data_IF_851182971629
#
_entry.id   IF_851182971629
#
_cell.length_a   1.000
_cell.length_b   1.000
_cell.length_c   1.000
_cell.angle_alpha   90.00
_cell.angle_beta   90.00
_cell.angle_gamma   90.00
#
_symmetry.space_group_name_H-M   'P 1'
#
loop_
_entity.id
_entity.type
_entity.pdbx_description
1 polymer ?
#
# COMPACT_ATOMS: atom_id res chain seq x y z
N UNK A 1 -9.68 3.76 -13.26
CA UNK A 1 -9.55 1.91 -12.33
C UNK A 1 -10.19 1.60 -13.68
N UNK A 2 -9.74 0.01 -13.20
CA UNK A 2 -9.57 -0.96 -14.92
C UNK A 2 -10.97 -1.04 -14.91
N UNK A 3 -11.33 -1.55 -16.07
CA UNK A 3 -12.81 -1.52 -16.83
C UNK A 3 -13.70 -2.70 -15.27
N UNK A 4 -13.01 -4.09 -15.59
CA UNK A 4 -13.71 -4.94 -14.45
C UNK A 4 -13.87 -4.09 -13.21
N UNK A 5 -13.19 -3.30 -12.55
CA UNK A 5 -13.51 -2.89 -11.28
C UNK A 5 -14.88 -1.78 -11.45
N UNK A 6 -14.89 -1.40 -12.24
CA UNK A 6 -16.04 -0.26 -12.65
C UNK A 6 -17.22 -1.18 -12.83
N UNK A 7 -17.23 -2.43 -13.57
CA UNK A 7 -18.69 -3.04 -14.13
C UNK A 7 -18.98 -3.72 -12.79
N UNK A 8 -17.76 -4.26 -11.86
CA UNK A 8 -17.95 -4.90 -10.32
C UNK A 8 -18.99 -3.61 -9.40
N UNK A 9 -18.36 -2.45 -9.27
CA UNK A 9 -19.07 -1.69 -8.43
C UNK A 9 -20.51 -1.14 -9.16
N UNK A 10 -21.11 -1.05 -10.27
CA UNK A 10 -21.97 -0.57 -10.67
C UNK A 10 -23.28 -1.86 -10.29
N UNK A 11 -22.75 -3.16 -10.43
CA UNK A 11 -23.28 -4.15 -9.97
C UNK A 11 -23.84 -4.17 -8.17
N UNK A 12 -23.02 -4.05 -7.48
CA UNK A 12 -22.86 -3.63 -6.12
C UNK A 12 -23.15 -2.62 -5.73
N UNK A 13 -23.22 -1.57 -6.36
CA UNK A 13 -23.83 -0.45 -6.16
C UNK A 13 -25.10 -0.49 -6.56
N UNK A 14 -25.78 -1.11 -7.60
CA UNK A 14 -27.45 -1.45 -7.79
C UNK A 14 -28.43 -2.37 -6.66
N UNK A 15 -27.09 -3.22 -6.19
CA UNK A 15 -27.99 -4.17 -4.88
C UNK A 15 -28.13 -3.45 -3.52
N UNK A 16 -26.65 -2.96 -3.48
CA UNK A 16 -27.23 -2.15 -1.80
C UNK A 16 -27.70 -0.92 -1.40
N UNK A 17 -28.41 -0.28 -3.16
CA UNK A 17 -29.20 0.91 -2.93
C UNK A 17 -30.51 0.45 -2.45
N UNK A 18 -31.25 1.23 -1.99
CA UNK A 18 -32.25 0.69 -0.62
C UNK A 18 -33.83 1.50 -1.55
N UNK A 19 -35.10 -0.14 -1.30
CA UNK A 19 -35.89 0.14 -2.35
C UNK A 19 -36.24 1.68 -1.59
N UNK A 20 -36.24 2.08 -0.99
CA UNK A 20 -37.25 3.02 0.05
C UNK A 20 -37.06 4.88 -0.66
N UNK A 21 -35.63 4.91 -1.01
CA UNK A 21 -35.05 5.72 -1.36
C UNK A 21 -35.21 6.32 -3.05
N UNK A 22 -35.78 7.60 -3.67
CA UNK A 22 -35.77 8.09 -4.85
C UNK A 22 -34.49 7.32 -5.73
N UNK A 23 -35.43 6.32 -6.81
CA UNK A 23 -34.42 6.23 -7.72
C UNK A 23 -33.28 7.21 -8.58
N UNK A 24 -34.16 8.33 -8.84
CA UNK A 24 -33.66 9.99 -9.33
C UNK A 24 -32.36 10.37 -8.47
N UNK A 25 -32.36 9.92 -6.69
CA UNK A 25 -31.51 10.53 -6.32
C UNK A 25 -30.39 9.86 -6.40
N UNK A 26 -30.12 8.12 -6.26
CA UNK A 26 -29.50 7.09 -5.99
C UNK A 26 -28.46 7.38 -7.76
N UNK A 27 -28.93 7.43 -8.84
CA UNK A 27 -28.08 8.08 -9.71
C UNK A 27 -27.63 9.03 -9.76
N UNK A 28 -28.05 9.96 -9.12
CA UNK A 28 -27.12 11.46 -9.07
C UNK A 28 -26.14 10.83 -8.24
N UNK A 29 -26.12 9.78 -7.13
CA UNK A 29 -25.15 9.74 -6.07
C UNK A 29 -23.98 8.62 -7.28
N UNK A 30 -24.57 8.00 -7.60
CA UNK A 30 -23.71 6.90 -9.01
C UNK A 30 -22.88 7.52 -10.11
N UNK A 31 -23.75 9.03 -10.61
CA UNK A 31 -23.25 9.89 -11.93
C UNK A 31 -22.07 10.99 -11.01
N UNK A 32 -22.32 10.97 -9.65
CA UNK A 32 -21.66 12.22 -8.46
C UNK A 32 -20.02 11.31 -8.43
N UNK A 33 -20.43 9.89 -8.12
CA UNK A 33 -19.16 8.99 -7.95
C UNK A 33 -17.86 8.95 -9.19
N UNK A 34 -19.20 8.40 -10.62
CA UNK A 34 -18.42 8.29 -11.94
C UNK A 34 -17.64 9.80 -12.27
N UNK A 35 -18.25 10.76 -12.65
CA UNK A 35 -17.92 12.20 -12.68
C UNK A 35 -16.55 12.68 -12.15
N UNK A 36 -16.49 12.16 -11.06
CA UNK A 36 -14.87 12.23 -10.06
C UNK A 36 -13.98 11.65 -10.52
N UNK A 37 -14.27 10.08 -11.15
CA UNK A 37 -13.01 9.33 -11.73
C UNK A 37 -13.07 9.40 -13.12
N UNK A 38 -13.95 9.36 -14.11
CA UNK A 38 -14.38 9.55 -15.73
C UNK A 38 -14.09 10.40 -16.13
N UNK A 39 -14.48 10.81 -17.44
CA UNK A 39 -14.61 11.28 -18.57
C UNK A 39 -16.18 11.78 -18.92
N UNK A 40 -17.03 12.36 -19.20
CA UNK A 40 -18.29 12.24 -19.08
C UNK A 40 -18.94 11.17 -20.01
N UNK A 41 -18.22 11.04 -21.14
CA UNK A 41 -18.62 9.71 -22.00
C UNK A 41 -18.55 8.17 -21.03
N UNK A 42 -17.18 7.83 -20.98
CA UNK A 42 -17.14 7.34 -20.09
C UNK A 42 -18.26 7.06 -18.27
N UNK A 43 -18.87 8.03 -18.09
CA UNK A 43 -19.22 7.99 -17.07
C UNK A 43 -20.77 8.22 -17.51
N UNK A 44 -21.47 8.48 -18.81
CA UNK A 44 -22.71 7.97 -18.97
C UNK A 44 -22.64 6.58 -19.45
N UNK A 45 -21.72 5.53 -19.99
CA UNK A 45 -21.69 4.31 -20.64
C UNK A 45 -21.59 3.50 -19.33
N UNK A 46 -21.35 4.04 -17.99
CA UNK A 46 -21.01 3.24 -16.34
C UNK A 46 -22.41 3.55 -16.02
N UNK A 47 -23.15 4.97 -15.96
CA UNK A 47 -24.31 5.12 -15.71
C UNK A 47 -25.76 4.10 -16.52
N UNK A 48 -25.36 3.84 -17.66
CA UNK A 48 -26.27 3.03 -18.36
C UNK A 48 -25.90 1.12 -17.66
N UNK A 49 -24.74 1.27 -17.13
CA UNK A 49 -24.65 0.08 -16.97
C UNK A 49 -25.01 -0.29 -15.71
N UNK A 50 -25.54 0.80 -14.87
CA UNK A 50 -25.55 0.68 -13.30
C UNK A 50 -27.56 0.67 -13.52
N UNK A 51 -27.95 1.09 -14.13
CA UNK A 51 -29.08 1.57 -14.48
C UNK A 51 -30.24 0.35 -14.90
N UNK A 52 -29.21 -0.55 -16.09
CA UNK A 52 -30.15 -1.69 -16.46
C UNK A 52 -29.44 -3.48 -15.17
N UNK A 53 -28.51 -3.12 -13.99
CA UNK A 53 -28.32 -3.69 -13.05
C UNK A 53 -29.61 -3.69 -12.12
N UNK A 54 -29.46 -1.67 -11.68
CA UNK A 54 -30.86 -1.55 -10.74
C UNK A 54 -32.61 -2.09 -11.52
N UNK A 55 -32.52 -1.55 -12.93
CA UNK A 55 -33.66 -2.31 -13.46
C UNK A 55 -34.02 -3.51 -12.92
N UNK A 56 -32.86 -4.68 -13.07
CA UNK A 56 -33.34 -5.49 -13.17
C UNK A 56 -33.15 -6.64 -11.20
N UNK A 57 -32.60 -5.38 -10.49
CA UNK A 57 -32.85 -5.75 -9.27
C UNK A 57 -34.40 -5.46 -8.78
N UNK A 58 -34.69 -4.50 -9.12
CA UNK A 58 -36.07 -3.96 -8.70
C UNK A 58 -37.20 -4.67 -9.58
N UNK A 59 -36.94 -4.82 -10.98
CA UNK A 59 -37.97 -5.80 -11.13
C UNK A 59 -38.25 -7.47 -10.64
N UNK A 60 -37.33 -7.69 -9.90
CA UNK A 60 -36.78 -8.92 -9.44
C UNK A 60 -37.52 -8.83 -8.05
N UNK A 61 -36.96 -7.76 -7.59
CA UNK A 61 -37.81 -6.96 -6.12
C UNK A 61 -39.32 -6.85 -6.06
N UNK A 62 -39.21 -6.90 -6.81
CA UNK A 62 -41.18 -6.62 -6.77
C UNK A 62 -41.92 -7.97 -7.00
N UNK A 63 -41.41 -8.84 -7.38
CA UNK A 63 -42.26 -9.86 -7.57
C UNK A 63 -41.48 -10.83 -6.08
N UNK A 64 -41.51 -9.72 -4.97
CA UNK A 64 -41.22 -10.83 -3.78
C UNK A 64 -42.05 -10.06 -2.48
N UNK A 65 -43.20 -10.79 -2.21
CA UNK A 65 -44.39 -10.44 -1.27
C UNK A 65 -43.69 -10.52 0.83
N UNK A 66 -42.48 -10.55 0.56
CA UNK A 66 -42.51 -10.80 2.20
C UNK A 66 -41.27 -10.33 2.63
N UNK A 67 -40.86 -9.43 3.53
CA UNK A 67 -39.54 -8.37 3.62
C UNK A 67 -38.06 -9.78 3.96
N UNK A 68 -38.29 -10.52 4.96
CA UNK A 68 -37.39 -11.52 5.02
C UNK A 68 -37.03 -12.22 4.19
N UNK A 69 -38.05 -12.93 2.99
CA UNK A 69 -37.36 -13.64 1.86
C UNK A 69 -36.88 -12.45 0.58
N UNK A 70 -36.91 -11.26 0.68
CA UNK A 70 -36.48 -10.12 0.14
C UNK A 70 -34.86 -10.35 0.38
N UNK A 71 -34.51 -9.91 1.86
CA UNK A 71 -33.11 -9.97 2.40
C UNK A 71 -32.95 -11.03 1.78
N UNK A 72 -32.96 -12.21 2.22
CA UNK A 72 -32.31 -14.05 1.45
C UNK A 72 -32.26 -13.78 -0.21
N UNK A 73 -32.80 -12.96 -0.37
CA UNK A 73 -32.77 -12.94 -2.18
C UNK A 73 -31.40 -12.41 -2.26
N UNK A 74 -31.23 -11.32 -1.92
CA UNK A 74 -30.43 -9.81 -2.53
C UNK A 74 -28.76 -10.77 -1.44
N UNK A 75 -28.77 -10.90 -0.20
CA UNK A 75 -27.30 -11.94 -0.09
C UNK A 75 -27.43 -12.84 -0.89
N UNK A 76 -27.80 -13.84 -1.04
CA UNK A 76 -27.86 -14.53 -2.28
C UNK A 76 -27.50 -13.91 -3.44
N UNK A 77 -27.78 -12.82 -4.12
CA UNK A 77 -27.12 -12.07 -5.13
C UNK A 77 -26.05 -11.22 -4.77
N UNK A 78 -25.48 -11.35 -4.10
CA UNK A 78 -24.52 -10.39 -3.57
C UNK A 78 -23.40 -11.26 -3.45
N UNK A 79 -23.69 -12.85 -2.86
CA UNK A 79 -22.77 -14.31 -2.71
C UNK A 79 -22.78 -14.48 -4.41
N UNK A 80 -23.52 -14.13 -5.20
CA UNK A 80 -23.03 -14.47 -6.89
C UNK A 80 -22.73 -13.82 -7.52
N UNK A 81 -22.47 -12.81 -7.05
CA UNK A 81 -21.66 -11.59 -7.69
C UNK A 81 -20.41 -11.32 -7.49
N UNK A 82 -20.31 -11.31 -6.61
CA UNK A 82 -18.78 -11.44 -5.29
C UNK A 82 -18.32 -12.75 -5.89
N UNK A 83 -18.81 -13.77 -5.82
CA UNK A 83 -18.19 -15.26 -6.62
C UNK A 83 -17.86 -15.01 -7.89
N UNK A 84 -18.22 -14.48 -9.01
CA UNK A 84 -18.24 -14.38 -10.13
C UNK A 84 -16.71 -12.98 -10.46
N UNK A 85 -16.66 -11.63 -9.22
CA UNK A 85 -16.14 -11.23 -9.30
C UNK A 85 -14.42 -11.57 -8.54
N UNK A 86 -14.67 -12.48 -7.99
CA UNK A 86 -13.74 -13.07 -7.30
C UNK A 86 -12.57 -13.47 -8.75
N UNK A 87 -13.19 -13.85 -9.31
CA UNK A 87 -12.69 -15.16 -10.80
C UNK A 87 -11.89 -13.68 -11.20
N UNK A 88 -12.72 -12.72 -11.41
CA UNK A 88 -12.30 -11.42 -12.46
C UNK A 88 -10.80 -10.47 -11.69
N UNK A 89 -11.04 -10.11 -10.31
CA UNK A 89 -10.08 -9.38 -9.65
C UNK A 89 -9.15 -10.51 -8.89
N UNK A 90 -8.26 -9.40 -8.65
CA UNK A 90 -7.05 -9.52 -7.59
C UNK A 90 -7.14 -8.92 -6.41
N UNK A 91 -6.42 -9.46 -5.34
CA UNK A 91 -7.73 -9.46 -3.81
C UNK A 91 -6.75 -7.69 -3.63
N UNK A 92 -5.97 -7.06 -4.36
CA UNK A 92 -5.32 -5.39 -3.99
C UNK A 92 -7.08 -5.05 -4.81
N UNK A 93 -7.54 -5.14 -5.79
CA UNK A 93 -8.65 -4.41 -6.71
C UNK A 93 -9.79 -5.07 -5.99
N UNK A 94 -9.72 -5.97 -5.52
CA UNK A 94 -11.36 -6.30 -4.42
C UNK A 94 -11.16 -5.37 -2.83
N UNK A 95 -10.10 -4.79 -2.67
CA UNK A 95 -9.53 -3.82 -1.50
C UNK A 95 -10.41 -2.23 -1.92
N UNK A 96 -9.78 -2.34 -3.15
CA UNK A 96 -10.11 -1.16 -3.59
C UNK A 96 -11.67 -0.88 -3.84
N UNK A 97 -12.57 -2.13 -4.65
CA UNK A 97 -13.97 -2.18 -4.68
C UNK A 97 -14.73 -1.69 -3.11
N UNK A 98 -14.08 -2.59 -2.08
CA UNK A 98 -14.90 -2.80 -0.84
C UNK A 98 -14.88 -1.18 -0.28
N UNK A 99 -13.45 -0.14 0.04
CA UNK A 99 -13.14 0.84 -0.04
C UNK A 99 -14.84 1.80 -0.63
N UNK A 100 -14.03 1.55 -1.88
CA UNK A 100 -15.65 2.67 -2.62
C UNK A 100 -16.70 2.31 -2.66
N UNK A 101 -17.42 1.00 -1.98
CA UNK A 101 -18.79 0.76 -1.65
C UNK A 101 -18.69 1.14 0.04
N UNK A 102 -17.83 1.24 0.84
CA UNK A 102 -18.02 2.03 1.66
C UNK A 102 -17.85 3.79 1.44
N UNK A 103 -17.63 4.40 0.74
CA UNK A 103 -17.64 6.02 0.59
C UNK A 103 -19.00 5.77 -0.21
N UNK A 104 -19.53 5.12 -1.04
CA UNK A 104 -20.80 5.33 -1.44
C UNK A 104 -21.73 5.10 -0.44
N UNK A 105 -21.84 4.42 0.39
CA UNK A 105 -22.62 4.23 1.61
C UNK A 105 -22.55 5.33 2.65
N UNK A 106 -21.48 5.65 3.03
CA UNK A 106 -21.11 7.03 3.63
C UNK A 106 -21.52 8.19 3.13
N UNK A 107 -22.01 8.40 1.45
CA UNK A 107 -22.62 9.29 1.01
C UNK A 107 -23.99 9.25 0.85
N UNK A 108 -24.53 7.92 1.09
CA UNK A 108 -25.99 8.01 0.93
C UNK A 108 -27.04 8.36 2.00
N UNK A 109 -26.30 8.24 3.40
CA UNK A 109 -27.03 8.22 4.72
C UNK A 109 -26.38 8.69 6.02
N UNK A 110 -26.84 9.77 6.69
CA UNK A 110 -25.89 10.18 8.11
C UNK A 110 -26.61 8.93 9.09
N UNK A 111 -27.34 8.34 8.93
CA UNK A 111 -27.74 6.86 9.24
C UNK A 111 -27.61 5.62 9.14
N UNK A 112 -26.27 5.07 9.08
CA UNK A 112 -26.31 3.97 8.51
C UNK A 112 -26.92 3.07 9.11
N UNK A 113 -28.03 2.67 8.13
CA UNK A 113 -28.56 1.49 7.92
C UNK A 113 -27.63 -0.29 8.61
N UNK A 114 -28.76 -0.90 9.71
CA UNK A 114 -27.38 -2.44 9.95
C UNK A 114 -27.72 -2.68 8.59
N UNK A 115 -28.76 -3.17 8.01
CA UNK A 115 -28.51 -4.38 6.44
C UNK A 115 -27.79 -3.51 5.94
N UNK A 116 -27.24 -2.68 4.72
CA UNK A 116 -26.30 -1.94 4.29
C UNK A 116 -25.12 -2.58 4.89
N UNK A 117 -24.51 -2.53 6.15
CA UNK A 117 -23.31 -3.30 6.76
C UNK A 117 -23.08 -4.61 6.63
N UNK A 118 -24.60 -5.22 7.25
CA UNK A 118 -24.32 -6.86 7.14
C UNK A 118 -23.83 -6.92 5.47
N UNK A 119 -24.57 -6.25 4.45
CA UNK A 119 -24.11 -6.71 3.03
C UNK A 119 -22.62 -6.61 2.83
N UNK A 120 -21.99 -4.91 3.20
CA UNK A 120 -20.78 -5.27 3.16
C UNK A 120 -19.87 -6.52 4.00
N UNK A 121 -20.46 -6.20 4.73
CA UNK A 121 -19.30 -7.32 5.08
C UNK A 121 -19.79 -8.79 4.36
N UNK A 122 -20.65 -9.17 4.01
CA UNK A 122 -21.14 -10.36 3.43
C UNK A 122 -20.30 -10.19 1.96
N UNK A 123 -19.69 -9.41 1.48
CA UNK A 123 -18.57 -8.65 0.20
C UNK A 123 -17.35 -9.00 0.80
N UNK A 124 -17.17 -8.58 1.80
CA UNK A 124 -15.51 -8.57 2.70
C UNK A 124 -14.93 -9.89 2.53
N UNK A 125 -16.34 -10.92 3.57
CA UNK A 125 -16.24 -12.33 3.77
C UNK A 125 -16.07 -12.79 2.07
N UNK A 126 -16.82 -12.85 1.31
CA UNK A 126 -16.90 -13.41 -0.08
C UNK A 126 -15.26 -12.41 -0.88
N UNK A 127 -14.51 -11.91 -0.66
CA UNK A 127 -13.81 -11.49 -1.10
C UNK A 127 -12.24 -11.83 -0.27
N UNK A 128 -12.45 -12.66 0.66
CA UNK A 128 -11.43 -13.24 1.39
C UNK A 128 -10.44 -12.25 2.12
N UNK A 129 -11.11 -10.78 2.80
CA UNK A 129 -10.85 -9.61 3.27
C UNK A 129 -10.72 -10.20 4.62
N UNK A 130 -10.04 -10.35 5.39
CA UNK A 130 -9.50 -10.77 6.85
C UNK A 130 -10.42 -10.01 7.80
N UNK A 131 -10.90 -10.00 8.74
CA UNK A 131 -12.30 -9.69 9.60
C UNK A 131 -11.04 -8.02 10.11
N UNK A 132 -9.90 -8.52 10.56
CA UNK A 132 -8.91 -7.24 11.21
C UNK A 132 -9.00 -6.05 10.24
N UNK A 133 -8.69 -6.71 8.91
CA UNK A 133 -8.41 -5.47 7.63
C UNK A 133 -10.02 -5.15 7.21
N UNK A 134 -10.82 -5.85 7.01
CA UNK A 134 -12.12 -5.15 7.29
C UNK A 134 -12.91 -4.16 8.26
N UNK A 135 -12.60 -4.56 9.82
CA UNK A 135 -12.97 -3.28 10.64
C UNK A 135 -11.63 -2.03 10.47
N UNK A 136 -10.67 -2.26 10.25
CA UNK A 136 -9.51 -1.38 10.15
C UNK A 136 -10.29 -0.07 8.88
N UNK A 137 -10.36 -1.17 8.12
CA UNK A 137 -10.93 -0.15 6.47
C UNK A 137 -12.35 0.64 7.16
N UNK A 138 -12.97 -0.03 7.67
CA UNK A 138 -14.56 0.56 8.19
C UNK A 138 -14.56 1.31 9.12
N UNK A 139 -13.48 1.51 9.69
CA UNK A 139 -13.43 2.38 10.88
C UNK A 139 -12.65 3.95 10.32
N UNK A 140 -11.70 3.21 9.17
CA UNK A 140 -11.19 4.36 8.69
C UNK A 140 -11.82 4.97 7.40
N UNK A 141 -12.89 4.66 6.93
CA UNK A 141 -13.60 5.41 6.08
C UNK A 141 -15.01 6.21 6.87
N UNK A 142 -15.67 5.23 7.74
CA UNK A 142 -16.95 5.68 8.12
C UNK A 142 -16.76 6.82 9.56
N UNK A 143 -15.58 6.60 10.04
CA UNK A 143 -15.66 7.08 11.31
C UNK A 143 -14.16 8.19 11.43
N UNK A 144 -14.73 9.43 12.17
CA UNK A 144 -14.10 11.02 11.81
C UNK A 144 -12.85 10.82 13.28
N UNK A 145 -13.77 10.44 14.15
CA UNK A 145 -12.98 10.16 15.57
C UNK A 145 -12.44 8.82 16.13
N UNK A 146 -11.13 8.91 17.03
CA UNK A 146 -10.72 7.95 17.61
C UNK A 146 -9.96 6.77 17.16
N UNK A 147 -9.44 7.38 15.57
CA UNK A 147 -8.19 6.74 14.84
C UNK A 147 -6.67 7.09 16.21
N UNK A 148 -6.29 8.11 16.51
CA UNK A 148 -5.19 8.30 17.19
C UNK A 148 -4.80 7.21 18.33
N UNK A 149 -5.50 5.92 18.73
CA UNK A 149 -5.25 5.18 19.77
C UNK A 149 -4.59 4.34 19.22
N UNK A 150 -4.69 4.50 17.72
CA UNK A 150 -4.78 2.88 17.38
C UNK A 150 -3.43 2.69 16.45
N UNK A 151 -2.51 1.98 16.46
CA UNK A 151 -1.14 1.52 15.91
C UNK A 151 -1.32 1.38 14.23
N UNK A 152 -2.63 0.85 13.74
CA UNK A 152 -2.65 0.69 12.29
C UNK A 152 -2.89 1.85 11.49
N UNK A 153 -3.29 2.77 12.25
CA UNK A 153 -2.90 4.35 11.37
C UNK A 153 -1.84 4.80 11.88
N UNK A 154 -2.05 5.89 10.72
CA UNK A 154 -0.35 6.78 10.28
C UNK A 154 -0.94 7.82 10.27
N UNK A 155 -0.33 9.24 11.51
CA UNK A 155 -1.91 10.46 11.30
C UNK A 155 -0.21 11.55 11.01
N UNK A 156 -0.82 12.53 10.28
CA UNK A 156 -0.15 13.89 10.19
C UNK A 156 -0.76 14.84 10.35
N UNK A 157 -0.52 15.60 11.37
CA UNK A 157 -0.73 17.34 11.83
C UNK A 157 0.75 17.73 11.99
N UNK A 158 0.13 19.46 12.34
CA UNK A 158 1.02 20.24 13.33
C UNK A 158 1.24 20.50 14.44
N UNK A 159 0.33 18.94 15.75
CA UNK A 159 0.83 19.11 16.83
C UNK A 159 2.45 18.19 17.01
N UNK A 160 2.94 18.61 17.35
CA UNK A 160 4.04 18.29 18.02
C UNK A 160 3.90 17.24 19.23
N UNK A 161 4.19 16.01 18.86
CA UNK A 161 4.43 14.66 19.67
C UNK A 161 4.69 15.09 20.67
N UNK A 162 3.94 15.52 21.83
CA UNK A 162 4.23 15.74 23.03
C UNK A 162 3.05 15.06 24.41
N UNK A 163 2.27 14.23 23.70
CA UNK A 163 1.07 13.93 24.56
C UNK A 163 1.36 12.18 24.28
N UNK A 164 2.04 11.57 25.39
CA UNK A 164 2.48 10.00 25.30
C UNK A 164 1.28 9.27 25.79
N UNK A 165 0.34 9.61 24.83
CA UNK A 165 -0.64 8.32 25.07
C UNK A 165 -1.21 8.00 23.94
N UNK A 166 -0.83 8.65 22.42
CA UNK A 166 -1.32 7.83 21.29
C UNK A 166 -0.59 6.55 20.70
N UNK A 167 -0.93 5.71 20.38
CA UNK A 167 -0.64 4.35 19.81
C UNK A 167 -0.33 4.63 18.68
N UNK A 168 -1.11 5.37 18.22
CA UNK A 168 -0.97 5.77 15.97
C UNK A 168 0.63 6.14 15.73
N UNK A 169 0.97 5.78 15.00
CA UNK A 169 2.16 6.47 14.30
C UNK A 169 2.35 7.94 13.71
N UNK A 170 2.83 8.82 14.01
CA UNK A 170 3.09 10.03 13.47
C UNK A 170 4.20 10.92 13.22
N UNK A 171 3.44 12.12 12.15
CA UNK A 171 4.42 12.81 11.53
C UNK A 171 4.06 13.82 11.93
N UNK A 172 5.09 15.13 12.09
CA UNK A 172 5.10 16.30 12.61
C UNK A 172 5.19 17.28 10.76
N UNK A 173 3.80 17.91 10.85
CA UNK A 173 4.25 19.09 9.46
C UNK A 173 3.56 20.16 9.96
N UNK A 174 4.66 20.95 10.00
CA UNK A 174 4.48 22.17 10.57
C UNK A 174 3.44 23.16 9.59
N UNK A 175 2.79 23.80 9.81
CA UNK A 175 1.05 24.73 9.33
C UNK A 175 0.67 23.72 8.70
N UNK A 176 0.84 22.77 8.74
CA UNK A 176 -0.92 21.57 8.42
C UNK A 176 -2.06 22.54 9.00
N UNK A 177 -3.02 22.65 8.39
CA UNK A 177 -4.21 22.68 8.62
C UNK A 177 -4.88 21.37 8.42
N UNK A 178 -5.71 21.16 9.44
CA UNK A 178 -6.36 19.56 9.87
C UNK A 178 -5.15 18.67 9.76
N UNK A 179 -5.81 17.38 9.27
CA UNK A 179 -4.95 16.38 9.48
C UNK A 179 -4.90 15.09 8.33
N UNK A 180 -3.94 14.64 8.01
CA UNK A 180 -3.60 13.41 6.90
C UNK A 180 -3.73 12.37 7.62
N UNK A 181 -4.48 11.09 6.99
CA UNK A 181 -4.71 9.76 7.91
C UNK A 181 -4.28 8.98 7.25
N UNK A 182 -3.49 7.91 7.27
CA UNK A 182 -3.04 6.89 6.37
C UNK A 182 -3.73 5.39 7.03
N UNK A 183 -3.67 4.38 6.04
CA UNK A 183 -4.21 3.16 6.66
C UNK A 183 -2.94 2.45 5.95
N UNK A 184 -2.92 1.42 6.17
CA UNK A 184 -2.29 -0.10 5.57
C UNK A 184 -2.99 -1.28 5.85
N UNK A 185 -3.21 -1.37 4.36
CA UNK A 185 -3.97 -3.08 4.18
C UNK A 185 -3.25 -4.18 4.11
N UNK A 186 -3.18 -4.48 5.33
CA UNK A 186 -1.94 -5.89 5.11
C UNK A 186 -2.11 -6.73 4.28
N UNK A 187 -3.77 -7.45 4.05
CA UNK A 187 -3.52 -8.39 3.49
C UNK A 187 -3.50 -8.08 1.78
N UNK A 188 -3.52 -6.95 1.10
CA UNK A 188 -3.30 -6.81 -0.18
C UNK A 188 -2.11 -5.80 -0.46
N UNK A 189 -1.48 -5.26 0.60
CA UNK A 189 -0.67 -4.41 0.92
C UNK A 189 -0.39 -3.28 0.05
N UNK A 190 -1.88 -2.41 0.25
CA UNK A 190 -2.38 -1.80 0.28
C UNK A 190 -1.92 -0.49 1.08
N UNK A 191 -1.94 0.95 0.82
CA UNK A 191 -2.05 2.15 1.24
C UNK A 191 -3.32 3.07 0.78
N UNK A 192 -4.07 3.81 2.13
CA UNK A 192 -5.19 4.52 1.45
C UNK A 192 -4.65 5.65 2.54
N UNK A 193 -4.97 6.82 1.64
CA UNK A 193 -4.92 8.43 2.30
C UNK A 193 -6.50 9.14 2.92
N UNK A 194 -6.54 9.64 3.83
CA UNK A 194 -7.53 10.53 3.91
C UNK A 194 -7.33 11.49 4.46
N UNK A 195 -8.14 13.27 4.18
CA UNK A 195 -7.32 14.44 4.40
C UNK A 195 -8.71 14.92 5.12
N UNK A 196 -8.40 15.62 6.33
CA UNK A 196 -9.50 15.70 7.18
C UNK A 196 -9.22 17.41 7.68
N UNK A 197 -9.42 18.27 6.46
CA UNK A 197 -8.92 19.85 7.37
C UNK A 197 -9.82 20.54 5.88
N UNK A 198 -9.96 21.71 5.93
CA UNK A 198 -10.91 22.92 5.04
C UNK A 198 -9.62 23.24 4.08
N UNK A 199 -8.34 23.02 4.27
CA UNK A 199 -7.41 23.81 2.91
C UNK A 199 -6.96 22.95 1.88
N UNK A 200 -7.03 23.33 1.36
CA UNK A 200 -6.50 22.88 -0.18
C UNK A 200 -5.36 21.69 0.44
N UNK A 201 -5.35 20.55 -0.21
CA UNK A 201 -4.21 19.99 -0.61
C UNK A 201 -4.37 19.07 -1.53
N UNK A 202 -3.20 18.93 -2.12
CA UNK A 202 -2.79 17.87 -3.49
C UNK A 202 -2.03 16.59 -2.95
N UNK A 203 -2.87 15.81 -4.20
CA UNK A 203 -1.81 14.58 -4.64
C UNK A 203 -1.45 14.67 -5.70
N UNK A 204 -0.15 14.47 -6.66
CA UNK A 204 0.18 13.82 -7.83
C UNK A 204 -0.31 15.82 -8.67
N UNK A 205 -0.07 16.27 -7.53
CA UNK A 205 -1.22 17.61 -8.54
C UNK A 205 -2.90 17.75 -8.55
N UNK A 206 -3.15 16.61 -8.05
CA UNK A 206 -4.74 16.87 -8.04
C UNK A 206 -5.35 16.72 -6.78
N UNK A 207 -6.33 17.78 -6.84
CA UNK A 207 -6.97 18.03 -5.68
C UNK A 207 -7.57 17.35 -4.51
N UNK A 208 -7.28 16.97 -3.44
CA UNK A 208 -7.77 16.00 -2.72
C UNK A 208 -9.34 16.36 -2.05
N UNK A 209 -10.74 15.94 -2.12
CA UNK A 209 -11.88 15.74 -1.14
C UNK A 209 -11.38 15.53 -0.28
N UNK A 210 -12.08 16.87 0.83
CA UNK A 210 -11.84 16.44 2.30
C UNK A 210 -12.38 15.36 2.82
N UNK A 211 -12.25 14.59 3.51
CA UNK A 211 -12.90 13.58 4.11
C UNK A 211 -13.16 12.29 3.13
N UNK A 212 -12.95 12.09 2.19
CA UNK A 212 -12.69 11.13 1.25
C UNK A 212 -11.38 10.13 1.40
N UNK A 213 -11.59 8.84 1.15
CA UNK A 213 -10.63 8.07 0.82
C UNK A 213 -9.91 7.48 -0.12
N UNK A 214 -8.55 7.85 -0.93
CA UNK A 214 -7.68 7.70 -1.82
C UNK A 214 -6.68 6.41 -1.88
N UNK A 215 -6.46 5.84 -2.53
CA UNK A 215 -5.65 4.83 -2.78
C UNK A 215 -4.30 5.97 -3.20
N UNK A 216 -2.84 5.61 -2.58
CA UNK A 216 -1.52 6.25 -2.08
C UNK A 216 -1.01 5.12 -2.80
N UNK A 217 -0.59 5.43 -4.11
CA UNK A 217 0.26 4.56 -5.06
C UNK A 217 2.16 4.55 -4.81
N UNK A 218 2.85 4.20 -5.17
CA UNK A 218 4.47 4.64 -5.28
C UNK A 218 4.63 5.38 -5.71
N UNK A 219 5.39 6.44 -5.29
CA UNK A 219 5.67 7.94 -5.82
C UNK A 219 4.51 8.89 -5.77
N UNK A 220 3.65 8.01 -5.10
CA UNK A 220 2.93 9.52 -4.52
C UNK A 220 3.50 10.28 -3.23
N UNK A 221 3.14 11.78 -4.00
CA UNK A 221 3.38 13.41 -2.56
C UNK A 221 1.94 13.80 -2.21
N UNK A 222 1.98 14.53 -1.53
CA UNK A 222 0.84 15.02 -0.92
C UNK A 222 1.60 16.37 -0.51
N UNK A 223 0.84 17.31 -1.23
CA UNK A 223 1.71 18.99 -1.16
C UNK A 223 0.56 20.14 -1.06
N UNK A 224 0.86 20.92 -0.28
CA UNK A 224 0.28 22.31 -0.42
C UNK A 224 1.05 23.23 -0.61
N UNK A 225 1.07 24.40 -0.83
CA UNK A 225 1.81 25.68 -0.81
C UNK A 225 2.68 26.33 0.56
N UNK A 226 2.41 25.41 1.64
CA UNK A 226 2.70 25.75 3.60
C UNK A 226 3.06 24.78 3.45
N UNK A 227 3.48 23.17 3.42
CA UNK A 227 3.85 22.31 4.28
C UNK A 227 4.30 21.71 3.63
N UNK A 228 5.93 21.09 4.44
CA UNK A 228 6.73 20.40 3.40
C UNK A 228 6.32 19.05 3.09
N UNK A 229 6.76 18.48 1.86
CA UNK A 229 5.82 17.46 1.01
C UNK A 229 5.55 16.53 1.67
N UNK A 230 4.46 15.38 2.10
CA UNK A 230 4.15 14.28 2.46
C UNK A 230 4.87 13.26 1.47
N UNK A 231 5.91 12.31 1.24
CA UNK A 231 5.98 11.23 -0.01
C UNK A 231 5.68 9.80 0.37
N UNK A 232 5.23 9.22 -0.36
CA UNK A 232 4.74 7.50 -0.31
C UNK A 232 6.07 7.11 0.82
N UNK A 233 6.86 7.43 0.42
CA UNK A 233 7.82 6.71 1.24
C UNK A 233 7.81 6.90 2.71
N UNK A 234 7.79 8.16 3.21
CA UNK A 234 7.71 8.74 4.54
C UNK A 234 6.72 8.04 5.50
N UNK A 235 5.70 7.77 4.60
CA UNK A 235 4.43 6.67 4.88
C UNK A 235 4.60 5.27 5.05
N UNK A 236 5.25 4.56 4.04
CA UNK A 236 5.23 3.14 3.95
C UNK A 236 6.40 2.71 5.32
N UNK A 237 7.60 3.58 5.66
CA UNK A 237 8.83 3.60 6.08
C UNK A 237 8.26 3.44 7.73
N UNK A 238 7.16 4.17 8.38
CA UNK A 238 6.47 4.05 9.58
C UNK A 238 5.86 2.78 9.41
N UNK A 239 4.81 2.57 8.70
CA UNK A 239 4.73 1.44 8.32
C UNK A 239 5.07 -0.19 8.72
N UNK A 240 6.27 -0.16 7.75
CA UNK A 240 7.57 -1.17 7.88
C UNK A 240 8.50 -0.94 9.37
N UNK A 241 8.68 0.01 9.98
CA UNK A 241 9.47 -0.06 10.78
C UNK A 241 9.47 -0.34 12.12
N UNK A 242 7.90 -0.63 12.41
CA UNK A 242 7.48 -0.88 13.99
C UNK A 242 8.08 -2.73 13.52
N UNK A 243 8.48 -3.26 12.10
CA UNK A 243 8.55 -4.74 12.25
C UNK A 243 10.00 -4.86 12.27
N UNK A 244 11.24 -3.80 12.07
CA UNK A 244 12.10 -3.95 13.05
C UNK A 244 12.43 -2.96 13.91
N UNK A 245 12.34 -3.50 15.00
CA UNK A 245 12.84 -2.87 16.21
C UNK A 245 14.14 -2.50 16.22
N UNK A 246 14.96 -2.92 15.74
CA UNK A 246 16.56 -2.87 15.72
C UNK A 246 17.04 -1.39 14.79
N UNK A 247 17.12 -0.64 15.34
CA UNK A 247 17.86 0.74 14.34
C UNK A 247 19.43 0.37 13.82
N UNK A 248 19.24 0.51 12.55
CA UNK A 248 20.54 -0.57 12.05
C UNK A 248 21.22 1.22 11.87
N UNK A 249 22.74 0.84 12.69
CA UNK A 249 23.78 1.64 12.21
C UNK A 249 25.37 1.68 11.53
N UNK A 250 25.12 1.84 10.27
CA UNK A 250 25.94 2.07 9.51
C UNK A 250 27.04 2.73 9.33
N UNK A 251 28.56 2.42 9.76
CA UNK A 251 29.11 3.33 9.89
C UNK A 251 30.88 2.80 8.75
N UNK A 252 31.08 3.58 8.08
CA UNK A 252 32.61 3.70 7.36
C UNK A 252 33.56 4.40 8.68
N UNK A 253 34.56 3.94 8.99
CA UNK A 253 35.74 4.09 9.73
C UNK A 253 36.71 4.41 9.38
N UNK A 254 37.61 5.98 9.19
CA UNK A 254 38.74 5.50 8.16
C UNK A 254 39.74 4.97 7.36
N UNK A 255 38.26 4.77 6.39
CA UNK A 255 38.19 3.53 5.15
C UNK A 255 39.71 4.37 4.44
N UNK A 256 40.65 2.94 4.14
CA UNK A 256 41.87 3.74 2.95
C UNK A 256 41.77 2.18 2.65
N UNK A 257 41.88 2.13 1.21
CA UNK A 257 41.98 0.95 0.44
C UNK A 257 42.87 1.01 -0.76
N UNK A 258 43.46 -0.24 -1.14
CA UNK A 258 45.15 0.32 -1.51
C UNK A 258 45.11 -1.01 -2.76
N UNK A 259 45.27 -0.81 -3.85
CA UNK A 259 45.16 -2.62 -4.96
C UNK A 259 46.33 -2.93 -4.83
N UNK A 260 46.16 -4.60 -5.17
CA UNK A 260 47.61 -4.77 -5.24
C UNK A 260 48.20 -4.08 -5.83
N UNK A 261 48.46 -3.63 -6.68
CA UNK A 261 49.42 -2.88 -7.49
C UNK A 261 50.16 -1.48 -6.70
N UNK A 262 49.25 -1.26 -5.63
CA UNK A 262 50.03 -0.35 -4.75
C UNK A 262 49.42 1.39 -4.94
N UNK A 263 48.42 1.22 -5.96
CA UNK A 263 47.29 2.28 -5.96
C UNK A 263 46.76 2.79 -5.06
N UNK A 264 46.67 3.78 -4.67
CA UNK A 264 45.30 4.08 -3.59
C UNK A 264 44.03 4.20 -4.62
N UNK A 265 42.89 3.30 -4.19
CA UNK A 265 41.66 3.94 -4.64
C UNK A 265 40.70 4.20 -3.67
N UNK A 266 41.04 4.32 -2.27
CA UNK A 266 39.92 5.01 -1.12
C UNK A 266 41.25 5.60 -0.39
N UNK A 267 41.11 7.19 0.11
CA UNK A 267 41.46 7.75 0.87
C UNK A 267 40.83 8.07 2.25
N UNK A 268 40.88 7.67 3.37
CA UNK A 268 40.57 7.66 4.08
C UNK A 268 38.58 8.66 4.81
N UNK A 269 37.85 7.57 3.82
CA UNK A 269 36.60 8.13 3.51
C UNK A 269 35.65 7.18 4.88
N UNK A 270 35.16 8.55 5.76
CA UNK A 270 33.95 7.99 7.05
C UNK A 270 32.63 8.64 7.04
N UNK A 271 32.04 8.16 7.25
CA UNK A 271 30.52 8.57 7.37
C UNK A 271 29.99 7.36 8.39
N UNK A 272 28.38 8.01 9.11
CA UNK A 272 27.67 7.21 9.73
C UNK A 272 26.28 7.82 9.23
N UNK A 273 25.79 6.53 9.01
CA UNK A 273 24.18 6.62 8.54
C UNK A 273 23.30 5.57 9.71
N UNK A 274 21.95 6.03 9.81
CA UNK A 274 21.29 5.06 10.34
C UNK A 274 20.46 4.81 9.50
N UNK A 275 19.37 3.52 9.58
CA UNK A 275 18.49 2.58 9.15
C UNK A 275 17.03 4.36 8.24
N UNK A 276 16.67 3.33 7.50
CA UNK A 276 16.25 4.43 6.80
C UNK A 276 15.99 5.55 5.99
N UNK A 277 17.35 5.65 5.65
CA UNK A 277 18.28 6.53 4.92
C UNK A 277 18.60 6.20 3.66
N UNK A 278 18.40 7.04 2.51
CA UNK A 278 18.72 6.84 1.13
C UNK A 278 20.23 8.07 1.08
N UNK A 279 21.84 7.00 0.97
CA UNK A 279 22.67 7.54 0.28
C UNK A 279 23.01 7.65 -0.68
N UNK A 280 23.66 8.57 -1.53
CA UNK A 280 23.71 9.14 -2.75
C UNK A 280 25.03 8.71 -2.79
N UNK A 281 26.04 8.10 -4.04
CA UNK A 281 27.05 8.32 -4.09
C UNK A 281 27.43 8.71 -5.38
N UNK A 282 27.59 10.04 -5.57
CA UNK A 282 28.33 10.84 -6.83
C UNK A 282 29.80 11.04 -7.19
N UNK A 283 30.38 11.07 -8.26
CA UNK A 283 31.78 11.56 -8.66
C UNK A 283 32.13 11.35 -10.10
N UNK A 284 32.82 11.65 -10.72
CA UNK A 284 33.28 11.36 -12.11
C UNK A 284 33.85 9.87 -12.18
N UNK A 285 33.84 9.49 -13.50
CA UNK A 285 34.40 7.60 -13.90
C UNK A 285 35.80 7.74 -13.01
N UNK A 286 36.18 7.07 -12.59
CA UNK A 286 37.25 6.93 -12.37
C UNK A 286 37.43 7.30 -11.03
N UNK A 287 36.49 8.07 -9.98
CA UNK A 287 36.67 8.47 -8.69
C UNK A 287 36.51 7.56 -7.46
N UNK A 288 36.38 5.71 -7.66
CA UNK A 288 36.27 5.16 -6.84
C UNK A 288 35.20 4.77 -6.25
N UNK A 289 33.81 4.95 -6.82
CA UNK A 289 32.63 4.92 -6.19
C UNK A 289 32.65 3.14 -6.20
N UNK A 290 32.62 2.38 -6.82
CA UNK A 290 32.30 0.74 -7.24
C UNK A 290 33.41 0.43 -6.27
N UNK A 291 34.84 1.05 -5.94
CA UNK A 291 35.93 0.58 -4.83
C UNK A 291 35.13 0.87 -3.60
N UNK A 292 34.48 1.50 -3.56
CA UNK A 292 33.84 2.14 -2.31
C UNK A 292 32.57 1.17 -1.53
N UNK A 293 32.00 1.38 -2.83
CA UNK A 293 30.61 0.14 -2.64
C UNK A 293 31.38 -1.37 -2.03
N UNK A 294 32.26 -1.91 -3.39
CA UNK A 294 32.80 -3.11 -3.07
C UNK A 294 33.52 -3.20 -1.32
N UNK A 295 33.81 -2.24 -1.04
CA UNK A 295 34.34 -2.13 0.44
C UNK A 295 33.13 -2.24 1.35
N UNK A 296 32.10 -1.21 1.15
CA UNK A 296 30.83 -1.17 1.94
C UNK A 296 30.05 -2.48 2.05
N UNK A 297 30.23 -3.28 1.37
CA UNK A 297 28.95 -4.35 0.76
C UNK A 297 30.19 -5.73 1.34
N UNK A 298 31.46 -5.13 2.15
CA UNK A 298 32.39 -6.48 2.37
C UNK A 298 32.92 -7.53 1.46
N UNK A 299 32.63 -7.15 0.19
CA UNK A 299 33.34 -7.89 -1.06
C UNK A 299 35.10 -7.37 -0.93
N UNK A 300 35.17 -6.12 -1.20
CA UNK A 300 36.50 -5.86 -0.28
C UNK A 300 37.16 -5.47 0.75
N UNK A 301 38.09 -6.03 1.57
CA UNK A 301 38.40 -5.70 2.81
C UNK A 301 39.36 -4.27 2.69
N UNK A 302 39.13 -3.37 3.72
CA UNK A 302 39.69 -2.10 4.02
C UNK A 302 41.34 -2.63 3.89
N UNK A 303 42.38 -1.25 3.46
CA UNK A 303 43.86 -1.46 3.73
C UNK A 303 43.55 -1.09 5.46
N UNK A 304 43.14 -0.09 5.77
CA UNK A 304 43.03 0.75 6.93
C UNK A 304 41.43 0.82 7.19
N UNK A 305 41.69 1.20 8.28
CA UNK A 305 39.65 1.61 9.00
C UNK A 305 38.90 0.39 8.88
N UNK A 306 37.96 0.36 9.18
CA UNK A 306 36.28 -0.86 9.38
C UNK A 306 35.10 -0.39 8.97
N UNK A 307 34.56 -0.85 8.80
CA UNK A 307 33.23 -1.05 8.27
C UNK A 307 32.05 -1.61 9.15
N UNK A 308 31.61 -0.93 10.18
CA UNK A 308 30.67 -1.69 11.23
C UNK A 308 28.93 -1.82 10.80
N UNK A 309 28.61 -2.53 10.86
CA UNK A 309 26.89 -2.90 11.64
C UNK A 309 26.52 -2.59 13.06
N UNK A 310 26.07 -1.55 13.58
CA UNK A 310 25.80 -1.99 14.77
C UNK A 310 26.76 -1.95 15.78
N UNK A 311 28.07 -1.08 15.48
CA UNK A 311 29.54 -1.47 16.21
C UNK A 311 30.32 -2.96 15.66
N UNK A 312 29.62 -3.72 15.10
CA UNK A 312 30.40 -5.55 14.30
C UNK A 312 31.13 -4.94 13.27
N UNK A 313 32.24 -5.55 13.31
CA UNK A 313 33.06 -5.31 11.81
C UNK A 313 32.63 -6.17 10.76
N UNK A 314 32.23 -5.93 9.38
CA UNK A 314 31.56 -6.91 8.76
C UNK A 314 32.44 -7.73 8.42
N UNK A 315 33.89 -7.64 8.84
CA UNK A 315 34.78 -8.57 8.31
C UNK A 315 34.81 -9.73 9.66
N UNK A 316 34.86 -9.28 10.70
CA UNK A 316 35.28 -9.98 11.72
C UNK A 316 34.50 -11.51 11.66
N UNK A 317 34.30 -12.25 10.75
CA UNK A 317 33.22 -13.41 11.08
C UNK A 317 32.08 -13.69 12.02
N UNK A 318 31.69 -12.71 12.48
CA UNK A 318 30.48 -12.74 13.58
C UNK A 318 28.96 -13.00 12.59
N UNK A 319 28.36 -14.25 13.30
CA UNK A 319 27.07 -15.06 12.42
C UNK A 319 26.24 -14.04 12.71
N UNK A 320 26.00 -12.84 13.59
CA UNK A 320 25.17 -11.68 13.99
C UNK A 320 24.78 -10.85 12.52
N UNK A 321 26.00 -10.74 11.89
CA UNK A 321 26.07 -9.71 10.83
C UNK A 321 25.93 -10.73 9.20
N UNK A 322 26.08 -11.85 9.23
CA UNK A 322 26.09 -12.71 8.21
C UNK A 322 24.47 -12.08 7.40
N UNK A 323 24.62 -12.08 6.33
CA UNK A 323 23.28 -11.77 5.43
C UNK A 323 22.80 -10.61 5.61
N UNK A 324 22.81 -9.67 6.52
CA UNK A 324 22.42 -8.89 6.83
C UNK A 324 22.47 -7.49 5.39
N UNK A 325 23.64 -7.66 4.44
CA UNK A 325 23.88 -6.73 3.35
C UNK A 325 23.20 -7.28 2.19
N UNK A 326 22.58 -6.93 1.60
CA UNK A 326 22.32 -7.46 0.30
C UNK A 326 23.09 -6.17 -0.87
N UNK A 327 23.09 -6.80 -2.13
CA UNK A 327 23.53 -6.24 -2.95
C UNK A 327 23.33 -6.74 -4.25
N UNK A 328 23.01 -5.35 -4.21
CA UNK A 328 22.59 -5.31 -6.36
C UNK A 328 23.39 -5.11 -7.33
N UNK A 329 24.60 -5.97 -8.16
CA UNK A 329 25.88 -5.39 -9.08
C UNK A 329 24.90 -4.54 -10.09
N UNK A 330 25.96 -4.00 -10.82
CA UNK A 330 25.99 -3.13 -11.82
C UNK A 330 25.41 -4.50 -13.45
N UNK A 331 26.01 -5.08 -13.28
CA UNK A 331 25.85 -6.21 -14.21
C UNK A 331 24.48 -6.66 -13.59
N UNK A 332 23.63 -7.51 -14.43
CA UNK A 332 22.54 -8.63 -13.88
C UNK A 332 23.28 -9.88 -13.76
N UNK A 333 23.03 -10.83 -13.19
CA UNK A 333 23.21 -12.07 -12.39
C UNK A 333 22.10 -13.10 -13.03
N UNK A 334 21.05 -12.47 -13.33
CA UNK A 334 19.96 -13.87 -14.10
C UNK A 334 20.56 -14.51 -14.92
N UNK A 335 20.02 -15.57 -14.83
CA UNK A 335 20.15 -16.82 -15.75
C UNK A 335 19.15 -16.46 -17.02
N UNK A 336 19.81 -16.48 -17.78
CA UNK A 336 18.65 -16.25 -19.17
C UNK A 336 17.54 -17.34 -19.18
N UNK A 337 18.46 -18.36 -19.16
CA UNK A 337 17.52 -19.66 -19.43
C UNK A 337 16.21 -20.41 -18.21
N UNK A 338 16.50 -19.54 -16.97
CA UNK A 338 15.16 -19.54 -16.39
C UNK A 338 14.13 -18.37 -16.35
N UNK A 339 12.94 -18.84 -16.40
CA UNK A 339 11.97 -17.87 -15.95
C UNK A 339 12.35 -16.93 -14.74
N UNK A 340 11.45 -15.99 -14.63
CA UNK A 340 11.42 -15.03 -13.25
C UNK A 340 11.34 -15.65 -12.28
N UNK A 341 10.05 -16.13 -12.35
CA UNK A 341 10.00 -17.20 -10.81
C UNK A 341 11.52 -17.64 -10.09
N UNK A 342 11.60 -18.52 -11.33
CA UNK A 342 12.93 -19.46 -11.28
C UNK A 342 13.75 -18.82 -10.85
N UNK A 343 14.49 -17.58 -11.35
CA UNK A 343 15.38 -17.16 -10.72
C UNK A 343 15.61 -16.23 -8.49
N UNK A 344 14.26 -16.09 -8.70
CA UNK A 344 13.89 -15.48 -7.52
C UNK A 344 13.64 -16.93 -7.18
N UNK A 345 12.93 -17.80 -6.96
CA UNK A 345 13.21 -18.80 -6.01
C UNK A 345 14.41 -19.84 -6.28
N UNK A 346 15.34 -19.87 -6.78
CA UNK A 346 16.58 -20.52 -6.62
C UNK A 346 17.52 -19.62 -5.71
N UNK A 347 17.66 -18.50 -5.93
CA UNK A 347 18.09 -17.18 -5.06
C UNK A 347 17.54 -17.28 -3.52
N UNK A 348 16.63 -16.93 -3.84
CA UNK A 348 15.62 -17.28 -2.30
C UNK A 348 15.69 -18.82 -1.13
N UNK A 349 16.27 -19.98 -1.89
CA UNK A 349 16.67 -21.11 -1.73
C UNK A 349 17.91 -20.89 -1.40
N UNK A 350 18.88 -20.33 -1.76
CA UNK A 350 20.21 -20.54 -1.49
C UNK A 350 20.16 -19.46 -0.03
N UNK A 351 19.76 -18.26 -0.47
CA UNK A 351 19.77 -17.05 0.98
C UNK A 351 19.08 -17.61 2.06
N UNK A 352 18.07 -18.84 2.02
CA UNK A 352 16.91 -18.93 3.62
C UNK A 352 17.09 -20.47 3.56
N UNK A 353 17.97 -20.80 4.30
CA UNK A 353 18.29 -22.52 4.75
C UNK A 353 17.52 -22.70 5.46
N UNK A 354 16.46 -22.09 6.33
CA UNK A 354 15.67 -22.50 7.82
C UNK A 354 14.09 -22.52 6.99
N UNK A 355 14.05 -22.20 5.57
CA UNK A 355 12.62 -21.73 5.23
C UNK A 355 11.90 -23.22 4.66
N UNK A 356 10.62 -23.86 4.79
CA UNK A 356 10.24 -24.51 4.07
C UNK A 356 10.10 -24.51 2.54
N UNK A 357 9.87 -25.37 1.79
CA UNK A 357 9.06 -25.16 0.55
C UNK A 357 8.20 -24.12 0.51
N UNK A 358 7.00 -24.67 1.00
CA UNK A 358 5.68 -23.50 1.23
C UNK A 358 5.97 -21.97 1.33
N UNK A 359 6.96 -21.73 2.41
CA UNK A 359 7.71 -20.60 2.64
C UNK A 359 8.36 -19.45 1.83
N UNK A 360 9.15 -20.47 1.17
CA UNK A 360 9.56 -20.02 0.22
C UNK A 360 8.49 -19.85 -0.94
N UNK A 361 7.88 -20.23 -1.60
CA UNK A 361 6.87 -20.39 -2.74
C UNK A 361 6.34 -19.12 -2.10
N UNK A 362 5.75 -18.77 -1.17
CA UNK A 362 5.22 -17.70 -0.38
C UNK A 362 5.95 -16.49 -0.21
N UNK A 363 7.19 -16.59 0.02
CA UNK A 363 8.62 -15.13 -0.40
C UNK A 363 8.15 -15.13 -1.66
N UNK A 364 8.73 -15.71 -2.66
CA UNK A 364 8.98 -15.59 -3.79
C UNK A 364 7.65 -14.51 -4.60
N UNK A 365 6.44 -15.63 -4.11
CA UNK A 365 4.96 -14.69 -4.37
C UNK A 365 4.69 -13.16 -4.17
N UNK A 366 5.17 -13.44 -2.83
CA UNK A 366 5.02 -12.13 -2.62
C UNK A 366 5.97 -10.87 -2.85
N UNK A 367 7.36 -11.14 -3.06
CA UNK A 367 8.23 -10.42 -3.67
C UNK A 367 7.52 -9.89 -5.17
N UNK A 368 6.89 -11.08 -5.90
CA UNK A 368 6.88 -10.45 -7.41
C UNK A 368 5.83 -9.48 -7.45
N UNK A 369 4.79 -9.76 -6.69
CA UNK A 369 3.38 -8.92 -6.24
C UNK A 369 4.25 -8.01 -6.29
N UNK A 370 4.70 -7.50 -5.18
CA UNK A 370 5.58 -6.11 -4.30
C UNK A 370 6.12 -5.49 -5.73
N UNK A 371 6.82 -6.15 -5.98
CA UNK A 371 7.66 -5.56 -7.59
C UNK A 371 6.48 -5.37 -9.15
N UNK A 372 4.83 -5.89 -9.07
CA UNK A 372 4.66 -5.93 -10.04
C UNK A 372 4.58 -6.80 -11.08
N UNK A 373 5.90 -7.86 -10.82
CA UNK A 373 6.05 -8.85 -11.78
C UNK A 373 5.56 -9.94 -11.69
N UNK A 374 4.07 -10.04 -10.87
CA UNK A 374 3.43 -11.62 -10.82
C UNK A 374 3.04 -12.29 -12.08
N UNK A 375 2.40 -11.45 -12.96
CA UNK A 375 1.77 -12.08 -14.09
C UNK A 375 2.74 -12.38 -15.01
N UNK A 376 3.81 -11.84 -15.39
CA UNK A 376 5.36 -12.10 -16.26
C UNK A 376 6.27 -13.25 -15.38
N UNK A 377 5.86 -13.93 -14.42
CA UNK A 377 7.03 -14.93 -14.12
C UNK A 377 7.32 -16.23 -14.50
N UNK A 378 6.29 -16.23 -15.41
CA UNK A 378 6.86 -17.85 -15.97
C UNK A 378 7.67 -17.65 -17.62
N UNK A 379 7.72 -15.93 -17.91
CA UNK A 379 8.67 -15.63 -18.79
C UNK A 379 10.36 -15.57 -18.38
#
# INVERSE_FOLDING_TARGET
MSEEILKALMQLFAIISHPGSNASERRLVVESFLSRQLNQELAEVYLEVFDDYYGQVMEEDAKVTKKERLLSRRSVRVLKICTAINEELAQPQKVIVLFQLLEFIKSESQDLASQEMEFIATVADTFHIPEDDFDSIRRFVLTDDGLEERPEYLLVDSRKAASKGGRSKHIYRENLVGQIRFIHVDSANLYFVKYVGQAELYMNGQLLEPMKSYPLNTGSSLRNQQISPVYYSDVVSLFVGDRVKSRIVFQAIHITYRFKSGDVGLHDVGFTEQSGRLVGIMGASGAGKSTLLNVLNGANKPTEGKVLINGVDIHSGDPSIEGIIGFVSQDDLLIEELTVYQNLYYNAKLCFDNYTEEQLVEAVHRVLRNLGLYEIKNI
#
